data_IF_392815905186
#
_entry.id   IF_392815905186
#
_cell.length_a   1.000
_cell.length_b   1.000
_cell.length_c   1.000
_cell.angle_alpha   90.00
_cell.angle_beta   90.00
_cell.angle_gamma   90.00
#
_symmetry.space_group_name_H-M   'P 1'
#
loop_
_entity.id
_entity.type
_entity.pdbx_description
1 polymer ?
#
# COMPACT_ATOMS: atom_id res chain seq x y z
N UNK A 1 27.30 -15.97 -26.58
CA UNK A 1 27.71 -15.48 -24.93
C UNK A 1 27.10 -14.39 -24.81
N UNK A 2 26.06 -14.76 -23.57
CA UNK A 2 25.16 -13.52 -22.86
C UNK A 2 24.46 -12.22 -23.63
N UNK A 3 23.02 -12.95 -23.98
CA UNK A 3 21.57 -12.09 -23.31
C UNK A 3 22.01 -11.05 -23.13
N UNK A 4 21.54 -10.16 -24.20
CA UNK A 4 20.54 -8.76 -23.72
C UNK A 4 19.64 -8.74 -23.33
N UNK A 5 19.22 -9.13 -22.47
CA UNK A 5 17.97 -8.91 -22.14
C UNK A 5 17.91 -7.96 -21.11
N UNK A 6 18.25 -6.07 -21.32
CA UNK A 6 18.53 -5.08 -20.90
C UNK A 6 16.59 -5.01 -20.09
N UNK A 7 16.40 -5.18 -19.10
CA UNK A 7 15.17 -5.24 -18.60
C UNK A 7 14.87 -3.80 -18.54
N UNK A 8 13.47 -3.40 -18.29
CA UNK A 8 12.53 -2.11 -18.40
C UNK A 8 13.44 -1.67 -17.25
N UNK A 9 13.56 0.31 -17.32
CA UNK A 9 13.88 1.22 -16.27
C UNK A 9 13.13 0.28 -15.14
N UNK A 10 11.76 0.00 -14.94
CA UNK A 10 11.25 -0.48 -14.09
C UNK A 10 12.03 -1.11 -12.84
N UNK A 11 12.38 -2.58 -13.80
CA UNK A 11 12.85 -3.94 -13.38
C UNK A 11 14.15 -3.12 -12.64
N UNK A 12 15.17 -2.36 -13.34
CA UNK A 12 16.36 -2.07 -12.85
C UNK A 12 16.02 -1.50 -11.38
N UNK A 13 14.99 -0.24 -11.27
CA UNK A 13 14.91 0.56 -10.19
C UNK A 13 14.43 -0.68 -9.00
N UNK A 14 13.42 -1.78 -9.40
CA UNK A 14 12.55 -2.78 -8.62
C UNK A 14 13.82 -3.71 -7.83
N UNK A 15 14.98 -4.06 -8.60
CA UNK A 15 16.30 -4.40 -7.95
C UNK A 15 17.15 -3.72 -7.11
N UNK A 16 17.11 -2.66 -7.81
CA UNK A 16 18.62 -1.79 -7.42
C UNK A 16 18.29 0.00 -6.62
N UNK A 17 16.77 -0.06 -6.53
CA UNK A 17 16.59 0.98 -6.02
C UNK A 17 16.96 1.09 -4.71
N UNK A 18 16.51 0.22 -3.53
CA UNK A 18 17.18 0.17 -2.90
C UNK A 18 18.47 0.87 -2.14
N UNK A 19 19.27 0.61 -3.04
CA UNK A 19 21.21 0.80 -2.51
C UNK A 19 20.87 2.48 -2.84
N UNK A 20 20.02 2.90 -3.21
CA UNK A 20 19.86 4.67 -3.63
C UNK A 20 18.83 5.38 -2.86
N UNK A 21 18.45 4.55 -1.84
CA UNK A 21 16.62 5.27 -1.21
C UNK A 21 15.99 5.74 -2.07
N UNK A 22 15.91 5.20 -3.43
CA UNK A 22 14.76 5.07 -4.33
C UNK A 22 13.55 4.35 -3.56
N UNK A 23 12.35 4.34 -4.12
CA UNK A 23 10.87 3.27 -3.94
C UNK A 23 10.57 3.22 -5.17
N UNK A 24 9.75 2.29 -5.53
CA UNK A 24 8.84 2.42 -6.89
C UNK A 24 7.27 1.96 -5.84
N UNK A 25 6.37 2.48 -6.17
CA UNK A 25 4.90 2.41 -5.80
C UNK A 25 4.39 2.23 -7.20
N UNK A 26 4.01 1.21 -7.37
CA UNK A 26 3.01 0.28 -8.49
C UNK A 26 1.50 0.67 -7.99
N UNK A 27 0.56 0.85 -8.67
CA UNK A 27 -0.72 1.47 -8.94
C UNK A 27 -1.21 0.60 -9.91
N UNK A 28 -2.24 -0.19 -10.02
CA UNK A 28 -2.98 -0.87 -11.01
C UNK A 28 -4.06 -1.81 -10.39
N UNK A 29 -4.84 -2.17 -11.40
CA UNK A 29 -6.26 -2.46 -11.11
C UNK A 29 -6.57 -3.78 -11.74
N UNK A 30 -5.09 -4.35 -12.79
CA UNK A 30 -4.76 -5.44 -13.47
C UNK A 30 -3.25 -6.12 -13.47
N UNK A 31 -2.92 -6.61 -11.81
CA UNK A 31 -1.34 -6.76 -11.54
C UNK A 31 -1.24 -7.56 -12.58
N UNK A 32 -1.88 -8.26 -13.60
CA UNK A 32 -1.24 -9.11 -14.58
C UNK A 32 -0.59 -8.65 -15.97
N UNK A 33 -1.06 -7.54 -15.45
CA UNK A 33 -0.49 -6.61 -17.23
C UNK A 33 0.89 -5.80 -16.61
N UNK A 34 1.74 -6.18 -15.07
CA UNK A 34 3.04 -6.27 -14.90
C UNK A 34 3.87 -7.06 -15.07
N UNK A 35 4.90 -6.73 -15.52
CA UNK A 35 6.15 -7.96 -15.23
C UNK A 35 6.17 -8.40 -14.28
N UNK A 36 5.93 -9.95 -14.11
CA UNK A 36 6.33 -10.64 -12.91
C UNK A 36 7.58 -10.64 -12.40
N UNK A 37 8.76 -10.11 -12.79
CA UNK A 37 9.62 -10.05 -12.25
C UNK A 37 9.72 -8.78 -11.22
N UNK A 38 9.07 -7.51 -11.52
CA UNK A 38 8.47 -6.21 -11.10
C UNK A 38 7.80 -6.49 -10.04
N UNK A 39 6.55 -7.32 -9.74
CA UNK A 39 5.86 -7.48 -8.91
C UNK A 39 6.32 -8.31 -7.88
N UNK A 40 7.22 -9.48 -8.15
CA UNK A 40 8.17 -10.27 -7.39
C UNK A 40 8.64 -9.74 -6.30
N UNK A 41 9.37 -8.11 -6.85
CA UNK A 41 10.32 -7.51 -5.87
C UNK A 41 9.87 -6.58 -4.65
N UNK A 42 8.38 -6.43 -5.05
CA UNK A 42 7.89 -5.85 -3.90
C UNK A 42 7.73 -6.62 -3.08
N UNK A 43 7.99 -5.55 -1.78
CA UNK A 43 7.87 -6.06 -0.10
C UNK A 43 6.64 -5.53 0.32
N UNK A 44 6.07 -4.49 -0.02
CA UNK A 44 4.40 -4.22 0.61
C UNK A 44 3.67 -4.52 -0.29
N UNK A 45 2.25 -4.99 -0.56
CA UNK A 45 1.33 -5.28 -1.36
C UNK A 45 -0.02 -4.55 -0.60
N UNK A 46 -0.61 -3.53 -1.04
CA UNK A 46 -1.79 -3.08 -0.64
C UNK A 46 -2.72 -4.03 -1.71
N UNK A 47 -3.66 -4.82 -0.94
CA UNK A 47 -4.32 -5.25 -1.75
C UNK A 47 -5.54 -5.34 -1.66
N UNK A 48 -6.78 -4.66 -2.47
CA UNK A 48 -7.91 -4.13 -2.57
C UNK A 48 -8.88 -5.49 -3.87
N UNK A 49 -9.82 -5.39 -3.52
CA UNK A 49 -10.79 -6.13 -4.31
C UNK A 49 -10.42 -6.37 -5.52
N UNK A 50 -10.35 -7.29 -5.63
CA UNK A 50 -9.92 -8.43 -7.00
C UNK A 50 -11.13 -9.63 -7.10
N UNK A 51 -11.54 -9.07 -8.34
CA UNK A 51 -12.86 -10.64 -8.81
C UNK A 51 -11.92 -11.26 -9.95
N UNK A 52 -10.84 -10.74 -10.53
CA UNK A 52 -10.19 -12.24 -11.39
C UNK A 52 -9.17 -12.66 -10.34
N UNK A 53 -9.59 -14.11 -10.69
CA UNK A 53 -8.59 -15.45 -10.13
C UNK A 53 -7.12 -15.15 -10.15
N UNK A 54 -6.66 -14.51 -11.62
CA UNK A 54 -5.77 -14.57 -12.53
C UNK A 54 -4.86 -13.49 -11.84
N UNK A 55 -5.42 -12.50 -11.91
CA UNK A 55 -4.76 -11.04 -10.83
C UNK A 55 -4.54 -11.50 -9.09
N UNK A 56 -5.65 -12.63 -8.47
CA UNK A 56 -5.03 -12.94 -6.72
C UNK A 56 -3.90 -14.05 -7.23
N UNK A 57 -4.01 -15.10 -8.17
CA UNK A 57 -2.88 -16.03 -8.33
C UNK A 57 -2.04 -14.96 -8.79
N UNK A 58 -1.63 -14.39 -9.34
CA UNK A 58 0.20 -13.22 -9.01
C UNK A 58 0.25 -12.67 -7.85
N UNK A 59 -0.70 -12.15 -7.02
CA UNK A 59 -0.47 -11.86 -6.03
C UNK A 59 -0.36 -12.72 -5.30
N UNK A 60 -0.68 -13.55 -4.94
CA UNK A 60 -0.14 -14.92 -4.41
C UNK A 60 1.05 -15.42 -4.36
N UNK A 61 1.53 -15.43 -5.76
CA UNK A 61 2.71 -15.69 -6.08
C UNK A 61 3.37 -14.82 -5.62
N UNK A 62 3.36 -13.58 -5.29
CA UNK A 62 4.33 -12.38 -5.01
C UNK A 62 4.85 -11.74 -4.02
N UNK A 63 3.52 -12.22 -3.04
CA UNK A 63 3.30 -12.15 -1.22
C UNK A 63 4.42 -12.36 -0.82
N UNK A 64 4.89 -11.50 0.29
CA UNK A 64 5.51 -12.45 1.14
C UNK A 64 4.88 -13.19 2.38
N UNK A 65 3.81 -12.96 2.41
CA UNK A 65 3.19 -14.03 3.38
C UNK A 65 1.60 -15.10 2.64
N UNK A 66 1.45 -15.95 3.24
CA UNK A 66 0.62 -17.18 2.67
C UNK A 66 -0.70 -16.51 2.77
N UNK A 67 -1.24 -15.87 1.43
CA UNK A 67 -2.54 -15.30 1.49
C UNK A 67 -3.60 -16.53 0.59
N UNK A 68 -3.05 -17.73 0.53
CA UNK A 68 -3.68 -18.93 0.04
C UNK A 68 -5.49 -19.15 0.41
N UNK A 69 -5.75 -18.92 1.80
CA UNK A 69 -6.84 -18.95 2.55
C UNK A 69 -7.11 -17.42 2.41
N UNK A 70 -6.56 -16.51 1.84
CA UNK A 70 -7.79 -15.26 1.61
C UNK A 70 -8.53 -14.96 0.42
N UNK A 71 -8.58 -15.39 -0.32
CA UNK A 71 -9.09 -15.45 -2.16
C UNK A 71 -10.32 -14.99 -1.83
N UNK A 72 -11.07 -15.37 -1.05
CA UNK A 72 -12.45 -15.30 -0.91
C UNK A 72 -12.55 -14.07 -0.19
N UNK A 73 -12.07 -13.86 0.71
CA UNK A 73 -11.67 -12.51 0.94
C UNK A 73 -11.39 -11.25 0.43
N UNK A 74 -10.35 -11.45 0.07
CA UNK A 74 -9.91 -10.35 -1.49
C UNK A 74 -11.00 -10.03 -2.20
N UNK A 75 -11.87 -11.16 -2.73
CA UNK A 75 -12.87 -11.21 -3.85
C UNK A 75 -13.66 -10.11 -3.20
N UNK A 76 -14.20 -10.16 -1.67
CA UNK A 76 -15.10 -9.28 -1.08
C UNK A 76 -14.94 -8.27 -0.35
N UNK A 77 -14.00 -7.62 -0.50
CA UNK A 77 -13.40 -6.29 0.14
C UNK A 77 -14.26 -5.35 -0.84
N UNK A 78 -14.36 -4.49 0.06
CA UNK A 78 -15.29 -3.23 -0.49
C UNK A 78 -14.72 -2.18 -0.75
N UNK A 79 -15.05 -1.09 -1.41
CA UNK A 79 -14.31 0.36 -1.63
C UNK A 79 -14.08 0.48 -0.43
N UNK A 80 -12.30 1.29 -0.42
CA UNK A 80 -11.86 1.13 0.91
C UNK A 80 -11.28 0.18 1.96
N UNK A 81 -11.91 -1.16 1.78
CA UNK A 81 -11.19 -2.26 2.39
C UNK A 81 -9.97 -2.89 1.50
N UNK A 82 -8.35 -3.04 2.23
CA UNK A 82 -7.39 -3.82 2.04
C UNK A 82 -7.07 -4.73 2.82
N UNK A 83 -6.22 -5.49 1.88
CA UNK A 83 -5.41 -6.32 2.98
C UNK A 83 -3.89 -5.97 2.73
N UNK A 84 -3.26 -5.75 3.18
CA UNK A 84 -1.90 -5.25 3.65
C UNK A 84 -0.81 -6.60 3.79
N UNK A 85 -0.25 -7.13 2.71
CA UNK A 85 1.04 -8.01 2.59
C UNK A 85 1.92 -7.29 3.00
N UNK A 86 3.24 -7.40 4.26
CA UNK A 86 4.59 -6.64 4.15
C UNK A 86 5.19 -7.94 4.84
N UNK A 87 6.52 -7.81 4.74
CA UNK A 87 7.31 -8.51 5.32
C UNK A 87 7.86 -8.14 7.09
N UNK A 88 7.15 -6.93 7.40
CA UNK A 88 7.46 -6.38 8.57
C UNK A 88 6.11 -6.73 9.57
N UNK A 89 4.96 -7.81 9.18
CA UNK A 89 3.94 -9.05 9.57
C UNK A 89 3.89 -9.74 9.52
N UNK A 90 3.70 -10.79 10.68
CA UNK A 90 3.48 -12.23 10.21
C UNK A 90 2.94 -12.44 9.48
N UNK A 91 1.53 -11.60 9.49
CA UNK A 91 0.20 -12.27 8.76
C UNK A 91 -0.34 -11.12 8.10
N UNK A 92 -1.58 -11.48 7.10
CA UNK A 92 -1.51 -10.37 6.36
C UNK A 92 -3.17 -9.35 6.95
N UNK A 93 -3.19 -8.26 7.02
CA UNK A 93 -3.32 -7.04 7.71
C UNK A 93 -4.56 -6.93 7.07
N UNK A 94 -6.14 -6.74 7.71
CA UNK A 94 -7.24 -5.85 7.38
C UNK A 94 -6.86 -4.43 7.16
N UNK A 95 -7.04 -3.38 6.59
CA UNK A 95 -7.25 -1.81 6.60
C UNK A 95 -8.56 -1.23 6.03
N UNK A 96 -8.66 -0.52 6.63
CA UNK A 96 -9.59 0.23 5.89
C UNK A 96 -9.09 1.56 5.80
N UNK A 97 -8.92 2.15 4.45
CA UNK A 97 -8.48 3.82 3.72
C UNK A 97 -9.48 4.36 4.23
N UNK A 98 -9.21 5.63 4.60
CA UNK A 98 -10.15 6.49 4.84
C UNK A 98 -10.15 7.63 3.64
N UNK A 99 -11.57 7.85 2.83
CA UNK A 99 -11.82 9.16 1.65
C UNK A 99 -10.47 9.89 2.19
N UNK A 100 -9.98 10.39 1.22
CA UNK A 100 -9.44 11.41 1.37
C UNK A 100 -9.70 12.75 1.78
N UNK A 101 -10.65 12.98 1.05
CA UNK A 101 -11.42 14.67 1.51
C UNK A 101 -11.73 14.24 2.50
N UNK A 102 -12.67 13.20 2.98
CA UNK A 102 -13.16 13.33 5.02
C UNK A 102 -12.12 13.37 5.86
N UNK A 103 -11.19 12.58 5.38
CA UNK A 103 -9.93 13.10 6.18
C UNK A 103 -9.18 14.14 6.27
N UNK A 104 -9.17 14.95 5.31
CA UNK A 104 -8.57 16.11 5.61
C UNK A 104 -9.84 17.37 6.07
N UNK A 105 -11.06 17.17 5.58
CA UNK A 105 -12.14 18.04 6.61
C UNK A 105 -11.27 17.68 7.72
N UNK A 106 -12.04 16.29 8.69
CA UNK A 106 -11.27 16.01 10.08
C UNK A 106 -10.50 16.40 10.38
N UNK A 107 -8.96 16.66 9.48
CA UNK A 107 -7.40 16.44 10.45
C UNK A 107 -7.67 18.20 10.22
N UNK A 108 -8.22 18.94 9.38
CA UNK A 108 -8.27 20.82 9.63
C UNK A 108 -9.29 20.99 10.62
N UNK A 109 -10.09 20.37 11.30
CA UNK A 109 -11.16 20.68 11.94
C UNK A 109 -10.47 20.38 13.42
N UNK A 110 -9.78 19.08 13.70
CA UNK A 110 -8.85 18.39 14.82
C UNK A 110 -7.81 19.73 15.03
N UNK A 111 -7.08 20.38 13.70
CA UNK A 111 -6.24 21.19 13.83
C UNK A 111 -6.35 22.35 14.16
N UNK A 112 -8.16 23.11 14.18
CA UNK A 112 -8.72 24.13 14.91
C UNK A 112 -8.75 24.25 16.31
N UNK A 113 -9.09 23.00 16.54
CA UNK A 113 -9.78 22.48 17.95
C UNK A 113 -8.57 22.64 18.57
N UNK A 114 -7.07 22.02 18.21
CA UNK A 114 -5.97 21.86 19.13
C UNK A 114 -5.59 23.60 18.98
N UNK A 115 -5.65 24.56 17.68
CA UNK A 115 -5.08 25.83 18.14
C UNK A 115 -6.03 26.66 19.34
N UNK A 116 -7.53 26.43 19.52
CA UNK A 116 -8.54 27.33 20.27
C UNK A 116 -8.29 26.80 21.34
N UNK A 117 -7.88 25.53 21.31
CA UNK A 117 -7.39 25.01 22.62
C UNK A 117 -6.03 25.45 23.95
N UNK A 118 -5.27 25.19 22.89
CA UNK A 118 -3.40 26.14 23.12
C UNK A 118 -3.62 27.74 23.28
N UNK A 119 -5.02 28.47 22.77
CA UNK A 119 -5.07 30.21 23.15
C UNK A 119 -5.38 30.11 24.23
N UNK A 120 -6.83 29.34 24.56
CA UNK A 120 -7.64 29.28 25.86
C UNK A 120 -6.39 28.95 27.53
N UNK A 121 -5.34 27.75 27.11
CA UNK A 121 -4.28 27.79 28.25
C UNK A 121 -3.23 28.26 28.58
N UNK A 122 -2.70 29.25 27.16
CA UNK A 122 -1.99 30.34 26.95
C UNK A 122 -3.09 31.52 27.65
N UNK A 123 -3.93 31.90 27.82
CA UNK A 123 -4.65 32.76 28.44
C UNK A 123 -4.98 32.68 30.00
N UNK A 124 -4.77 31.31 30.34
CA UNK A 124 -5.32 31.32 31.76
C UNK A 124 -3.94 31.27 32.57
N UNK A 125 -2.55 31.14 31.57
CA UNK A 125 -1.65 31.03 32.82
C UNK A 125 -1.06 32.10 32.79
N UNK A 126 -1.17 33.32 32.51
CA UNK A 126 -0.69 34.78 32.56
C UNK A 126 -1.31 35.73 33.71
N UNK A 127 -2.39 35.14 34.75
CA UNK A 127 -2.52 35.40 35.91
C UNK A 127 -2.44 34.72 36.99
#
# INVERSE_FOLDING_TARGET
>A
MLSQSKGTVFAQLAREGRKFKVGLCAVSQQPKLINEEIISQFNTLFILGLADKRDRDILRNSAKQDISMLDNEIQMLMPGEALVSSPFTPFAIPCRVHLYEEYLEESNLRAGEIKNKVKRDVGQTFF
#
